data_IF_496133617885
#
_entry.id   IF_496133617885
#
_cell.length_a   1.000
_cell.length_b   1.000
_cell.length_c   1.000
_cell.angle_alpha   90.00
_cell.angle_beta   90.00
_cell.angle_gamma   90.00
#
_symmetry.space_group_name_H-M   'P 1'
#
loop_
_entity.id
_entity.type
_entity.pdbx_description
1 polymer ?
#
# COMPACT_ATOMS: atom_id res chain seq x y z
N UNK A 1 73.92 50.09 42.57
CA UNK A 1 75.20 50.30 41.16
C UNK A 1 74.30 49.36 40.48
N UNK A 2 73.86 50.38 39.69
CA UNK A 2 73.76 50.57 38.30
C UNK A 2 74.49 49.38 37.44
N UNK A 3 73.70 48.69 36.59
CA UNK A 3 73.37 49.33 34.66
C UNK A 3 74.32 49.24 34.05
N UNK A 4 74.53 49.11 32.56
CA UNK A 4 73.31 48.29 31.62
C UNK A 4 73.95 48.23 30.17
N UNK A 5 73.71 47.92 29.46
CA UNK A 5 73.99 48.03 28.07
C UNK A 5 74.29 46.71 26.89
N UNK A 6 73.94 45.71 26.23
CA UNK A 6 73.14 45.71 25.36
C UNK A 6 74.14 46.06 23.90
N UNK A 7 74.31 45.10 23.39
CA UNK A 7 74.26 44.28 21.94
C UNK A 7 74.98 44.90 20.81
N UNK A 8 75.13 44.19 19.53
CA UNK A 8 74.88 44.52 18.65
C UNK A 8 76.47 44.26 17.57
N UNK A 9 76.49 43.46 16.89
CA UNK A 9 76.84 43.66 15.29
C UNK A 9 76.79 42.30 14.70
N UNK A 10 76.16 42.26 13.63
CA UNK A 10 75.58 41.25 12.43
C UNK A 10 76.08 40.93 11.24
N UNK A 11 75.45 40.28 10.68
CA UNK A 11 75.90 39.44 9.36
C UNK A 11 76.96 38.23 9.10
N UNK A 12 76.71 37.43 7.49
CA UNK A 12 75.64 37.06 7.52
C UNK A 12 75.62 35.12 7.16
N UNK A 13 74.96 34.64 6.30
CA UNK A 13 74.80 33.28 5.99
C UNK A 13 75.60 32.94 4.66
N UNK A 14 75.24 31.52 4.68
CA UNK A 14 75.80 30.78 3.36
C UNK A 14 77.40 30.01 3.53
N UNK A 15 77.36 28.82 2.85
CA UNK A 15 76.57 27.49 2.98
C UNK A 15 77.10 25.87 2.66
N UNK A 16 76.47 25.15 3.15
CA UNK A 16 76.91 23.88 2.47
C UNK A 16 77.83 23.05 2.56
N UNK A 17 77.59 21.72 3.21
CA UNK A 17 77.90 20.05 1.88
C UNK A 17 76.45 19.24 2.66
N UNK A 18 75.49 18.81 2.55
CA UNK A 18 75.63 18.14 1.17
C UNK A 18 75.33 16.45 1.92
N UNK A 19 73.83 16.15 1.92
CA UNK A 19 73.42 14.64 1.49
C UNK A 19 71.78 14.72 1.90
N UNK A 20 71.25 14.62 0.91
CA UNK A 20 69.71 14.35 0.76
C UNK A 20 69.81 12.98 -0.66
N UNK A 21 68.92 12.13 -0.08
CA UNK A 21 68.41 10.90 -1.09
C UNK A 21 66.49 11.42 -0.76
N UNK A 22 66.39 12.40 -1.59
CA UNK A 22 64.95 12.12 -2.62
C UNK A 22 63.68 11.61 -1.96
N UNK A 23 63.00 12.39 -1.86
CA UNK A 23 61.88 12.17 -1.72
C UNK A 23 61.14 11.87 -3.30
N UNK A 24 60.11 10.74 -3.43
CA UNK A 24 60.01 10.43 -4.39
C UNK A 24 58.43 11.40 -5.16
N UNK A 25 58.60 11.37 -5.85
CA UNK A 25 57.78 12.54 -7.02
C UNK A 25 56.72 12.14 -7.61
N UNK A 26 56.36 10.12 -7.50
CA UNK A 26 55.63 10.19 -8.25
C UNK A 26 53.73 10.14 -8.04
N UNK A 27 53.39 11.08 -6.60
CA UNK A 27 52.09 11.34 -6.27
C UNK A 27 51.35 12.91 -6.44
N UNK A 28 52.39 13.32 -7.02
CA UNK A 28 51.46 14.72 -7.72
C UNK A 28 52.01 15.05 -9.22
N UNK A 29 50.22 13.83 -9.65
CA UNK A 29 49.57 14.17 -10.30
C UNK A 29 47.98 13.72 -10.15
N UNK A 30 47.09 14.21 -8.89
CA UNK A 30 46.20 14.51 -8.84
C UNK A 30 45.80 15.98 -9.09
N UNK A 31 44.92 16.21 -10.34
CA UNK A 31 44.25 17.75 -10.48
C UNK A 31 42.94 17.90 -9.31
N UNK A 32 43.76 18.67 -8.55
CA UNK A 32 42.82 19.23 -7.35
C UNK A 32 41.89 20.16 -8.33
N UNK A 33 41.03 20.04 -8.71
CA UNK A 33 39.92 21.31 -9.18
C UNK A 33 39.92 21.88 -8.47
N UNK A 34 39.70 23.02 -8.24
CA UNK A 34 38.99 24.05 -7.44
C UNK A 34 37.50 23.91 -7.83
N UNK A 35 36.22 23.35 -7.16
CA UNK A 35 35.05 23.20 -6.84
C UNK A 35 34.65 24.92 -7.02
N UNK A 36 33.83 25.34 -7.67
CA UNK A 36 33.36 26.43 -7.89
C UNK A 36 32.27 26.34 -7.18
N UNK A 37 32.45 27.08 -6.34
CA UNK A 37 31.01 27.39 -4.82
C UNK A 37 29.92 27.84 -5.53
N UNK A 38 28.89 26.94 -5.53
CA UNK A 38 27.68 27.87 -5.77
C UNK A 38 26.81 27.99 -4.95
N UNK A 39 26.69 29.29 -4.62
CA UNK A 39 25.47 30.24 -3.65
C UNK A 39 25.61 29.54 -2.79
N UNK A 40 25.83 29.60 -1.40
CA UNK A 40 25.45 29.30 -0.03
C UNK A 40 23.93 30.08 -0.08
N UNK A 41 22.96 29.46 -0.13
CA UNK A 41 21.71 29.45 0.69
C UNK A 41 22.21 29.68 2.46
N UNK A 42 22.31 30.75 2.77
CA UNK A 42 22.13 30.93 4.28
C UNK A 42 20.90 30.42 4.86
N UNK A 43 20.96 29.19 5.89
CA UNK A 43 19.68 29.29 6.27
C UNK A 43 19.72 29.92 7.79
N UNK A 44 19.13 31.05 7.59
CA UNK A 44 18.91 31.49 9.09
C UNK A 44 18.48 30.90 10.18
N UNK A 45 19.20 30.01 11.12
CA UNK A 45 19.04 29.30 12.33
C UNK A 45 17.80 29.32 13.18
N UNK A 46 16.96 30.67 12.92
CA UNK A 46 15.94 30.61 13.39
C UNK A 46 14.13 30.03 12.45
N UNK A 47 14.99 29.67 11.30
CA UNK A 47 13.49 29.30 10.57
C UNK A 47 12.41 28.09 11.30
N UNK A 48 11.21 27.95 12.73
CA UNK A 48 10.84 27.53 12.64
C UNK A 48 9.35 26.79 12.04
N UNK A 49 9.75 27.36 10.43
CA UNK A 49 8.81 26.72 9.70
C UNK A 49 9.84 26.98 8.43
N UNK A 50 10.26 25.61 8.28
CA UNK A 50 10.74 25.41 6.93
C UNK A 50 9.81 24.92 5.70
N UNK A 51 9.33 26.36 5.18
CA UNK A 51 8.80 25.56 3.42
C UNK A 51 9.46 24.45 3.34
N UNK A 52 9.18 23.20 3.02
CA UNK A 52 9.44 22.01 2.33
C UNK A 52 9.53 21.91 0.68
N UNK A 53 10.23 22.65 0.33
CA UNK A 53 9.97 22.84 -1.29
C UNK A 53 9.89 21.07 -2.02
N UNK A 54 9.13 20.81 -2.08
CA UNK A 54 8.56 19.93 -2.79
C UNK A 54 9.72 19.07 -4.03
N UNK A 55 9.81 18.49 -4.73
CA UNK A 55 10.56 17.75 -5.81
C UNK A 55 9.46 17.81 -6.77
N UNK A 56 9.29 18.81 -7.78
CA UNK A 56 8.59 19.00 -8.67
C UNK A 56 8.00 18.27 -9.83
N UNK A 57 8.92 16.74 -9.49
CA UNK A 57 8.52 15.56 -9.97
C UNK A 57 8.08 14.82 -9.06
N UNK A 58 7.07 14.67 -7.90
CA UNK A 58 6.74 13.88 -7.34
C UNK A 58 5.37 14.52 -6.73
N UNK A 59 4.21 14.06 -6.70
CA UNK A 59 3.39 14.73 -5.87
C UNK A 59 2.63 14.10 -4.62
N UNK A 60 2.90 14.51 -4.09
CA UNK A 60 2.37 14.03 -2.45
C UNK A 60 0.55 13.94 -2.30
N UNK A 61 0.06 12.76 -2.02
CA UNK A 61 -1.08 12.50 -2.03
C UNK A 61 -1.54 12.07 -0.67
N UNK A 62 -2.19 12.82 0.31
CA UNK A 62 -2.74 12.74 1.48
C UNK A 62 -4.20 12.71 1.47
N UNK A 63 -4.79 11.49 2.85
CA UNK A 63 -5.86 11.19 3.31
C UNK A 63 -5.93 10.21 4.09
N UNK A 64 -7.09 9.76 4.19
CA UNK A 64 -7.04 8.79 5.38
C UNK A 64 -7.06 7.62 4.71
N UNK A 65 -6.01 6.78 4.83
CA UNK A 65 -6.42 5.07 3.59
C UNK A 65 -6.39 4.19 5.17
N UNK A 66 -6.33 4.09 6.09
CA UNK A 66 -7.12 3.09 7.38
C UNK A 66 -7.60 3.84 8.25
N UNK A 67 -8.61 3.36 9.06
CA UNK A 67 -8.96 3.97 10.11
C UNK A 67 -8.38 3.40 11.29
N UNK A 68 -7.47 2.93 11.52
CA UNK A 68 -6.52 3.02 12.66
C UNK A 68 -5.49 4.45 12.57
N UNK A 69 -5.31 5.13 13.23
CA UNK A 69 -3.89 6.32 13.50
C UNK A 69 -2.33 5.15 14.10
N UNK A 70 -1.19 5.35 13.59
CA UNK A 70 -0.28 5.26 13.63
C UNK A 70 -0.27 5.16 15.10
N UNK A 71 -0.21 3.90 15.78
CA UNK A 71 0.53 3.93 17.56
C UNK A 71 1.67 3.98 17.48
N UNK A 72 2.54 3.59 16.82
CA UNK A 72 3.79 3.41 16.88
C UNK A 72 4.56 4.42 15.68
N UNK A 73 6.02 4.73 16.62
CA UNK A 73 7.07 5.21 15.88
C UNK A 73 7.30 5.04 14.61
N UNK A 74 8.05 4.12 14.68
CA UNK A 74 7.88 3.21 13.23
C UNK A 74 6.75 3.13 12.11
N UNK A 75 5.51 3.24 12.80
CA UNK A 75 4.54 3.69 11.70
C UNK A 75 4.36 5.24 11.30
N UNK A 76 4.61 6.01 12.12
CA UNK A 76 5.30 7.08 11.85
C UNK A 76 6.29 7.42 10.93
N UNK A 77 7.33 6.80 10.91
CA UNK A 77 8.59 6.90 9.84
C UNK A 77 8.15 6.59 8.28
N UNK A 78 8.71 7.07 7.53
CA UNK A 78 7.98 7.13 6.31
C UNK A 78 8.44 5.77 5.47
N UNK A 79 7.30 4.76 5.46
CA UNK A 79 7.66 3.61 4.79
C UNK A 79 7.61 4.13 3.34
N UNK A 80 8.65 2.99 2.42
CA UNK A 80 8.70 3.28 1.42
C UNK A 80 8.65 1.85 0.76
N UNK A 81 7.55 1.60 0.45
CA UNK A 81 6.92 0.41 -0.70
C UNK A 81 7.91 0.25 -2.15
N UNK A 82 8.10 -0.66 -2.20
CA UNK A 82 8.76 -0.78 -3.86
C UNK A 82 7.47 -1.46 -4.48
N UNK A 83 6.43 -1.86 -4.15
CA UNK A 83 5.41 -2.90 -4.41
C UNK A 83 4.15 -2.83 -3.70
N UNK A 84 3.17 -2.44 -4.36
CA UNK A 84 1.71 -2.66 -4.14
C UNK A 84 1.50 -3.85 -2.81
N UNK A 85 1.93 -4.85 -3.38
CA UNK A 85 1.94 -5.73 -2.30
C UNK A 85 2.69 -5.89 -0.99
N UNK A 86 3.72 -4.83 -0.83
CA UNK A 86 4.47 -4.44 0.35
C UNK A 86 3.53 -3.31 1.11
N UNK A 87 2.43 -2.69 0.65
CA UNK A 87 1.98 -1.94 1.02
C UNK A 87 0.58 -2.43 1.67
N UNK A 88 -0.11 -3.53 1.13
CA UNK A 88 -0.74 -4.29 1.75
C UNK A 88 -0.42 -5.14 3.11
N UNK A 89 0.78 -5.80 3.24
CA UNK A 89 1.60 -6.62 3.79
C UNK A 89 1.47 -5.62 5.13
N UNK A 90 1.93 -4.36 4.88
CA UNK A 90 2.33 -3.86 6.29
C UNK A 90 1.27 -3.12 6.52
N UNK A 91 0.29 -2.51 5.91
CA UNK A 91 -1.03 -2.06 6.63
C UNK A 91 -2.23 -2.51 6.87
N UNK A 92 -2.30 -3.91 6.10
CA UNK A 92 -3.18 -4.93 6.56
C UNK A 92 -4.85 -4.50 7.07
N UNK A 93 -4.92 -3.21 5.86
CA UNK A 93 -6.55 -2.48 6.05
C UNK A 93 -7.53 -3.81 6.08
N UNK A 94 -7.93 -3.53 7.11
CA UNK A 94 -9.78 -4.71 7.89
C UNK A 94 -10.58 -3.51 7.88
N UNK A 95 -11.71 -3.45 7.61
CA UNK A 95 -13.17 -3.06 7.97
C UNK A 95 -13.80 -3.88 8.60
N UNK A 96 -14.09 -3.69 9.87
CA UNK A 96 -15.25 -4.31 11.27
C UNK A 96 -16.24 -3.83 11.25
N UNK A 97 -17.33 -4.66 11.37
CA UNK A 97 -19.05 -4.11 11.81
C UNK A 97 -19.52 -3.80 10.65
N UNK A 98 -19.20 -4.23 9.38
CA UNK A 98 -19.94 -3.50 8.26
C UNK A 98 -21.88 -4.07 8.67
N UNK A 99 -22.63 -3.76 8.93
CA UNK A 99 -23.93 -3.63 8.52
C UNK A 99 -24.51 -4.13 7.60
N UNK A 100 -24.51 -5.65 7.40
CA UNK A 100 -24.88 -6.01 6.31
C UNK A 100 -27.14 -6.49 6.74
N UNK A 101 -27.47 -5.94 5.61
CA UNK A 101 -29.06 -5.99 5.98
C UNK A 101 -29.87 -7.68 5.20
N UNK A 102 -30.25 -8.49 5.97
CA UNK A 102 -30.64 -9.33 5.54
C UNK A 102 -32.47 -9.03 5.09
N UNK A 103 -33.00 -9.74 4.18
CA UNK A 103 -34.18 -10.35 3.56
C UNK A 103 -35.58 -10.32 4.59
N UNK A 104 -35.04 -10.47 6.13
CA UNK A 104 -36.28 -10.54 6.42
C UNK A 104 -36.11 -9.24 7.45
N UNK A 105 -35.28 -8.26 7.07
CA UNK A 105 -35.04 -6.99 7.37
C UNK A 105 -34.36 -7.48 8.97
N UNK A 106 -33.22 -8.02 9.35
CA UNK A 106 -32.21 -7.67 10.30
C UNK A 106 -30.69 -7.40 9.66
N UNK A 107 -30.03 -7.31 10.57
CA UNK A 107 -28.65 -6.70 10.34
C UNK A 107 -27.86 -8.01 10.61
N UNK A 108 -26.97 -8.37 9.63
CA UNK A 108 -25.46 -9.36 9.85
C UNK A 108 -24.54 -8.30 10.03
N UNK A 109 -23.51 -8.22 11.32
CA UNK A 109 -22.23 -7.46 11.17
C UNK A 109 -21.32 -8.21 10.74
N UNK A 110 -20.31 -8.08 10.17
CA UNK A 110 -19.22 -8.43 9.43
C UNK A 110 -18.17 -7.66 8.98
N UNK A 111 -16.77 -8.97 9.43
CA UNK A 111 -15.44 -8.26 9.06
C UNK A 111 -15.06 -8.75 7.45
N UNK A 112 -14.25 -7.34 6.93
CA UNK A 112 -13.60 -7.58 5.80
C UNK A 112 -12.10 -7.68 6.09
N UNK A 113 -11.03 -8.19 5.41
CA UNK A 113 -9.86 -8.22 4.58
C UNK A 113 -9.37 -8.16 3.47
N UNK A 114 -8.21 -6.54 3.35
CA UNK A 114 -7.57 -6.64 2.20
C UNK A 114 -6.45 -6.93 2.51
N UNK A 115 -6.19 -7.91 1.36
CA UNK A 115 -4.70 -8.30 1.08
C UNK A 115 -4.10 -7.88 -0.56
N UNK A 116 -5.01 -7.23 -1.12
CA UNK A 116 -4.50 -7.05 -2.47
C UNK A 116 -6.23 -5.97 -2.98
N UNK A 117 -5.42 -5.47 -4.05
CA UNK A 117 -6.45 -4.64 -5.31
C UNK A 117 -7.69 -5.16 -5.26
N UNK A 118 -7.93 -6.69 -5.82
CA UNK A 118 -8.61 -7.58 -6.21
C UNK A 118 -9.59 -7.78 -4.96
N UNK A 119 -8.97 -7.28 -3.67
CA UNK A 119 -10.05 -8.13 -2.64
C UNK A 119 -11.38 -7.04 -2.90
N UNK A 120 -10.95 -5.96 -3.26
CA UNK A 120 -12.08 -5.06 -3.12
C UNK A 120 -12.99 -5.19 -4.64
N UNK A 121 -13.45 -6.23 -5.52
CA UNK A 121 -13.89 -6.90 -6.28
C UNK A 121 -15.03 -7.41 -5.53
N UNK A 122 -16.71 -7.43 -6.46
CA UNK A 122 -17.73 -8.11 -6.09
C UNK A 122 -17.26 -9.44 -5.51
N UNK A 123 -16.80 -9.95 -6.32
CA UNK A 123 -17.02 -11.65 -6.02
C UNK A 123 -15.79 -11.72 -4.75
N UNK A 124 -14.44 -10.81 -4.52
CA UNK A 124 -14.05 -11.47 -3.51
C UNK A 124 -14.94 -11.07 -2.30
N UNK A 125 -15.60 -10.09 -2.38
CA UNK A 125 -16.20 -9.29 -1.47
C UNK A 125 -17.55 -10.70 -0.63
N UNK A 126 -18.17 -11.29 -1.70
CA UNK A 126 -19.10 -12.10 -1.38
C UNK A 126 -18.67 -13.28 -0.87
N UNK A 127 -17.08 -13.44 -1.42
CA UNK A 127 -16.56 -14.96 -0.67
C UNK A 127 -16.03 -14.85 0.41
N UNK A 128 -16.24 -13.72 1.27
CA UNK A 128 -15.32 -13.20 2.51
C UNK A 128 -16.48 -13.31 3.80
N UNK A 129 -17.71 -13.05 2.82
CA UNK A 129 -18.92 -12.53 3.56
C UNK A 129 -19.50 -13.99 3.53
N UNK A 130 -20.00 -15.22 4.86
CA UNK A 130 -21.22 -15.38 4.94
C UNK A 130 -22.52 -15.91 4.36
N UNK A 131 -22.85 -14.36 4.58
CA UNK A 131 -24.25 -14.22 3.83
C UNK A 131 -24.51 -14.18 2.50
N UNK A 132 -23.38 -13.16 2.41
CA UNK A 132 -23.36 -12.99 0.65
C UNK A 132 -22.84 -14.09 -0.44
N UNK A 133 -22.40 -14.79 -0.06
CA UNK A 133 -21.98 -16.64 -0.42
C UNK A 133 -22.81 -17.03 -0.52
N UNK A 134 -23.87 -17.52 0.79
CA UNK A 134 -24.93 -17.70 0.56
C UNK A 134 -26.13 -17.85 -0.62
N UNK A 135 -26.47 -16.20 -0.59
CA UNK A 135 -27.10 -15.66 -1.57
C UNK A 135 -26.48 -16.00 -2.89
N UNK A 136 -24.87 -16.06 -3.41
CA UNK A 136 -24.50 -16.35 -4.30
C UNK A 136 -25.00 -17.29 -4.93
N UNK A 137 -24.97 -18.34 -3.74
CA UNK A 137 -24.90 -19.74 -4.10
C UNK A 137 -26.71 -20.27 -4.61
N UNK A 138 -27.51 -19.38 -3.84
CA UNK A 138 -28.59 -19.85 -4.05
C UNK A 138 -29.14 -18.86 -5.82
N UNK A 139 -28.37 -17.71 -5.76
CA UNK A 139 -28.40 -17.29 -7.34
C UNK A 139 -28.24 -17.91 -8.29
N UNK A 140 -27.00 -18.32 -7.95
CA UNK A 140 -26.24 -19.85 -9.26
C UNK A 140 -26.97 -21.00 -9.15
N UNK A 141 -27.77 -21.33 -8.63
CA UNK A 141 -28.68 -22.77 -8.33
C UNK A 141 -29.99 -22.05 -9.01
N UNK A 142 -30.66 -21.16 -9.03
CA UNK A 142 -32.14 -20.22 -9.53
C UNK A 142 -31.25 -20.64 -11.25
N UNK A 143 -30.31 -20.17 -11.89
CA UNK A 143 -30.00 -19.60 -12.24
C UNK A 143 -29.40 -20.52 -13.63
N UNK A 144 -29.25 -22.21 -12.54
CA UNK A 144 -28.81 -23.95 -13.47
C UNK A 144 -30.43 -23.59 -13.66
N UNK A 145 -31.08 -23.87 -12.74
CA UNK A 145 -32.53 -24.16 -12.92
C UNK A 145 -33.09 -23.51 -14.18
N UNK A 146 -32.96 -22.28 -14.46
CA UNK A 146 -33.46 -21.70 -15.50
C UNK A 146 -33.19 -22.23 -16.83
N UNK A 147 -32.05 -22.10 -16.80
CA UNK A 147 -31.13 -22.72 -18.52
C UNK A 147 -31.30 -23.71 -18.49
N UNK A 148 -31.43 -24.45 -17.43
CA UNK A 148 -32.34 -25.78 -17.43
C UNK A 148 -33.74 -26.02 -18.34
N UNK A 149 -34.63 -25.16 -18.07
CA UNK A 149 -35.47 -25.15 -18.05
C UNK A 149 -35.73 -24.60 -19.49
N UNK A 150 -35.00 -23.74 -20.17
CA UNK A 150 -34.93 -22.52 -21.36
C UNK A 150 -34.36 -24.01 -22.51
N UNK A 151 -33.61 -24.54 -22.27
CA UNK A 151 -33.04 -25.46 -22.80
C UNK A 151 -33.28 -26.86 -23.62
N UNK A 152 -34.48 -26.81 -22.55
CA UNK A 152 -35.52 -28.12 -22.91
C UNK A 152 -36.75 -27.26 -23.95
N UNK A 153 -36.97 -27.76 -25.11
CA UNK A 153 -38.09 -27.24 -25.95
C UNK A 153 -39.29 -27.61 -24.88
N UNK A 154 -39.76 -28.53 -24.22
CA UNK A 154 -40.65 -29.15 -24.01
C UNK A 154 -41.08 -28.43 -22.66
N UNK A 155 -39.95 -28.29 -21.92
CA UNK A 155 -40.11 -27.56 -20.40
C UNK A 155 -40.64 -26.29 -20.57
N UNK A 156 -39.89 -25.12 -21.96
CA UNK A 156 -40.10 -24.20 -22.21
C UNK A 156 -41.60 -23.87 -22.51
N UNK A 157 -42.00 -25.30 -23.85
CA UNK A 157 -43.83 -24.62 -23.88
C UNK A 157 -44.60 -24.94 -23.09
N UNK A 158 -43.95 -25.54 -21.83
CA UNK A 158 -45.35 -25.97 -20.88
C UNK A 158 -45.02 -24.26 -20.07
N UNK A 159 -44.13 -24.00 -19.97
CA UNK A 159 -43.95 -22.49 -18.83
C UNK A 159 -44.82 -21.61 -20.15
N UNK A 160 -44.90 -21.48 -21.03
CA UNK A 160 -45.72 -20.42 -21.76
C UNK A 160 -47.55 -20.75 -21.14
N UNK A 161 -47.85 -22.04 -20.88
CA UNK A 161 -48.99 -22.26 -21.12
C UNK A 161 -49.34 -22.05 -19.36
N UNK A 162 -50.60 -21.06 -18.91
CA UNK A 162 -50.39 -20.87 -17.37
C UNK A 162 -51.22 -22.17 -16.65
N UNK A 163 -51.92 -23.40 -16.92
CA UNK A 163 -52.44 -24.30 -16.23
C UNK A 163 -51.57 -25.35 -16.30
N UNK A 164 -50.44 -25.19 -17.44
CA UNK A 164 -49.14 -26.09 -17.42
C UNK A 164 -48.15 -25.84 -16.33
N UNK A 165 -47.95 -24.37 -16.11
CA UNK A 165 -47.01 -23.88 -14.97
C UNK A 165 -47.42 -24.53 -13.57
N UNK A 166 -48.91 -23.96 -13.12
CA UNK A 166 -49.36 -24.60 -12.05
C UNK A 166 -49.26 -26.35 -11.83
N UNK A 167 -49.73 -26.44 -12.80
CA UNK A 167 -49.36 -28.15 -12.97
C UNK A 167 -47.92 -28.88 -12.59
N UNK A 168 -46.79 -27.97 -13.02
CA UNK A 168 -44.98 -28.53 -13.31
C UNK A 168 -45.18 -27.40 -11.39
N UNK A 169 -45.60 -26.41 -10.74
CA UNK A 169 -45.18 -26.52 -9.52
C UNK A 169 -45.62 -27.09 -8.38
N UNK A 170 -47.12 -27.75 -8.57
CA UNK A 170 -47.66 -28.48 -8.23
C UNK A 170 -46.90 -29.96 -7.93
N UNK A 171 -45.93 -30.58 -9.01
CA UNK A 171 -44.98 -31.63 -9.22
C UNK A 171 -44.14 -31.46 -8.54
N UNK A 172 -43.65 -30.27 -8.65
CA UNK A 172 -42.35 -29.77 -8.16
C UNK A 172 -42.42 -29.61 -6.53
N UNK A 173 -44.00 -29.10 -5.88
CA UNK A 173 -43.93 -29.43 -4.73
C UNK A 173 -44.00 -30.59 -3.48
N UNK A 174 -44.37 -31.65 -4.96
CA UNK A 174 -44.83 -32.64 -4.04
C UNK A 174 -43.64 -33.52 -4.10
N UNK A 175 -42.83 -33.39 -4.81
CA UNK A 175 -41.09 -33.85 -5.18
C UNK A 175 -40.44 -33.45 -3.99
N UNK A 176 -40.71 -31.79 -3.44
CA UNK A 176 -40.01 -31.26 -2.18
C UNK A 176 -40.50 -32.23 -0.89
N UNK A 177 -41.75 -32.60 -0.38
CA UNK A 177 -42.39 -32.80 0.32
C UNK A 177 -42.29 -34.06 0.41
N UNK A 178 -42.02 -35.07 -0.61
CA UNK A 178 -41.47 -36.69 -0.49
C UNK A 178 -39.85 -36.42 -0.13
N UNK A 179 -39.20 -35.80 -0.83
CA UNK A 179 -37.31 -35.69 0.02
C UNK A 179 -37.92 -35.13 1.19
N UNK A 180 -38.89 -33.99 1.98
CA UNK A 180 -38.41 -33.39 3.07
C UNK A 180 -39.04 -35.02 4.36
N UNK A 181 -39.97 -35.70 3.36
CA UNK A 181 -40.30 -37.01 4.92
C UNK A 181 -39.64 -38.15 4.62
N UNK A 182 -38.84 -38.00 3.25
CA UNK A 182 -38.09 -39.11 3.45
C UNK A 182 -36.43 -39.17 4.30
N UNK A 183 -36.36 -38.00 5.13
CA UNK A 183 -35.47 -38.30 6.34
C UNK A 183 -36.19 -38.21 7.70
#
# INVERSE_FOLDING_TARGET
MIESVSRFFRKPNDTVQKNQPKININTIKQQVMAKKTVITKVLDTEARDGVIEFPQNRTLYVDQFTDNAPNTDEEREGFKPRSMKEVFEHYRPTKEGIDLNTEEGGVVYEDFEFRQIKDFEDDRLIEQSALLSDKKAKIDAYQAIIFQLEKNKSLRSVLKEANSRESLVNVLKSLLAEIENAD
#
